data_IF_624148574399
#
_entry.id   IF_624148574399
#
_cell.length_a   1.000
_cell.length_b   1.000
_cell.length_c   1.000
_cell.angle_alpha   90.00
_cell.angle_beta   90.00
_cell.angle_gamma   90.00
#
_symmetry.space_group_name_H-M   'P 1'
#
loop_
_entity.id
_entity.type
_entity.pdbx_description
1 polymer ?
#
# COMPACT_ATOMS: atom_id res chain seq x y z
N UNK A 1 1.45 23.91 -16.17
CA UNK A 1 1.71 23.26 -14.77
C UNK A 1 -0.01 23.17 -13.98
N UNK A 2 -0.69 23.96 -14.01
CA UNK A 2 -1.91 24.18 -13.25
C UNK A 2 -3.32 22.68 -13.27
N UNK A 3 -2.69 21.69 -14.71
CA UNK A 3 -3.66 20.64 -14.89
C UNK A 3 -3.41 19.22 -14.12
N UNK A 4 -1.99 19.32 -14.09
CA UNK A 4 -1.74 18.24 -13.35
C UNK A 4 -1.61 18.31 -12.00
N UNK A 5 -2.00 18.75 -11.53
CA UNK A 5 -2.86 19.07 -10.14
C UNK A 5 -4.33 19.48 -9.99
N UNK A 6 -4.64 19.24 -11.34
CA UNK A 6 -6.21 19.15 -11.37
C UNK A 6 -6.60 17.54 -11.31
N UNK A 7 -5.90 16.53 -11.13
CA UNK A 7 -6.72 15.27 -11.16
C UNK A 7 -7.64 15.27 -9.63
N UNK A 8 -8.76 15.20 -9.79
CA UNK A 8 -9.52 14.89 -8.12
C UNK A 8 -8.42 13.06 -7.81
N UNK A 9 -8.09 13.59 -6.27
CA UNK A 9 -7.76 12.42 -6.08
C UNK A 9 -9.02 11.20 -6.44
N UNK A 10 -8.38 10.25 -6.72
CA UNK A 10 -9.12 8.48 -6.63
C UNK A 10 -10.23 8.50 -5.62
N UNK A 11 -11.18 7.54 -5.62
CA UNK A 11 -11.60 6.74 -4.56
C UNK A 11 -10.54 5.83 -3.86
N UNK A 12 -11.01 5.66 -2.45
CA UNK A 12 -9.87 4.88 -2.03
C UNK A 12 -10.40 3.45 -2.63
N UNK A 13 -8.69 3.04 -2.67
CA UNK A 13 -8.54 1.54 -3.48
C UNK A 13 -9.37 0.48 -2.78
N UNK A 14 -9.44 0.53 -1.82
CA UNK A 14 -10.61 -0.50 -0.43
C UNK A 14 -12.26 -0.33 -0.97
N UNK A 15 -12.39 0.26 -2.00
CA UNK A 15 -14.42 1.15 -1.90
C UNK A 15 -14.24 -0.31 -2.70
N UNK A 16 -15.56 -1.02 -2.64
CA UNK A 16 -16.19 -1.76 -3.25
C UNK A 16 -15.31 -3.38 -3.47
N UNK A 17 -14.14 -3.53 -2.79
CA UNK A 17 -13.75 -4.64 -2.65
C UNK A 17 -14.28 -5.88 -1.49
N UNK A 18 -14.19 -7.07 -1.68
CA UNK A 18 -14.49 -7.95 -0.49
C UNK A 18 -13.60 -7.41 0.79
N UNK A 19 -14.24 -7.85 2.11
CA UNK A 19 -13.70 -7.08 3.35
C UNK A 19 -12.41 -7.80 3.63
N UNK A 20 -12.16 -8.79 2.81
CA UNK A 20 -10.72 -9.32 2.95
C UNK A 20 -9.77 -8.65 2.10
N UNK A 21 -10.08 -8.08 1.11
CA UNK A 21 -8.94 -6.88 0.22
C UNK A 21 -9.03 -5.72 0.79
N UNK A 22 -10.27 -5.48 1.34
CA UNK A 22 -10.59 -4.41 2.42
C UNK A 22 -9.35 -4.16 3.10
N UNK A 23 -9.09 -5.58 3.90
CA UNK A 23 -7.81 -5.22 4.89
C UNK A 23 -6.33 -5.24 4.73
N UNK A 24 -6.47 -5.93 3.73
CA UNK A 24 -4.81 -6.25 2.92
C UNK A 24 -4.51 -4.53 2.57
N UNK A 25 -5.50 -4.07 1.46
CA UNK A 25 -5.65 -2.82 1.01
C UNK A 25 -5.27 -1.59 2.18
N UNK A 26 -6.35 -1.37 2.81
CA UNK A 26 -5.94 -0.85 3.91
C UNK A 26 -4.40 -1.42 4.77
N UNK A 27 -3.76 -1.97 5.09
CA UNK A 27 -2.85 -2.43 5.55
C UNK A 27 -1.68 -1.28 5.42
N UNK A 28 -1.68 -1.89 3.44
CA UNK A 28 -0.57 -1.92 2.75
C UNK A 28 -0.59 -0.60 2.57
N UNK A 29 -1.56 0.07 2.23
CA UNK A 29 -1.64 1.78 2.59
C UNK A 29 -0.86 2.50 3.64
N UNK A 30 -1.43 1.82 5.12
CA UNK A 30 -0.85 2.27 5.94
C UNK A 30 0.56 2.02 6.49
N UNK A 31 1.05 1.37 5.59
CA UNK A 31 2.08 0.71 5.68
C UNK A 31 3.32 1.76 4.70
N UNK A 32 2.25 2.61 3.75
CA UNK A 32 3.11 3.05 2.75
C UNK A 32 3.24 4.56 2.83
N UNK A 33 2.62 5.20 3.29
CA UNK A 33 3.04 6.46 4.32
C UNK A 33 4.11 6.65 4.67
N UNK A 34 4.82 7.83 4.96
CA UNK A 34 5.91 8.40 5.51
C UNK A 34 5.73 9.23 6.76
N UNK A 35 5.94 9.21 8.27
CA UNK A 35 6.32 7.50 8.74
C UNK A 35 5.06 6.69 8.42
N UNK A 36 5.27 5.37 8.50
CA UNK A 36 4.26 4.18 8.46
C UNK A 36 3.39 4.71 9.91
N UNK A 37 2.00 4.44 9.35
CA UNK A 37 1.15 4.41 10.18
C UNK A 37 0.50 3.49 10.27
N UNK A 38 0.56 2.19 9.75
CA UNK A 38 0.05 0.77 10.64
C UNK A 38 0.18 0.73 12.04
N UNK A 39 -0.88 -0.26 12.50
CA UNK A 39 -1.35 0.40 13.91
C UNK A 39 -1.50 -1.34 13.99
N UNK A 40 -1.72 -1.92 14.97
CA UNK A 40 -2.23 -3.08 15.93
C UNK A 40 -3.89 -3.42 15.56
N UNK A 41 -4.83 -2.35 15.13
CA UNK A 41 -6.13 -2.41 14.58
C UNK A 41 -6.47 -2.84 13.28
N UNK A 42 -4.85 -2.84 12.50
CA UNK A 42 -5.10 -3.25 10.82
C UNK A 42 -4.39 -4.73 11.00
N UNK A 43 -3.82 -5.08 12.22
CA UNK A 43 -3.60 -6.23 12.24
C UNK A 43 -4.55 -7.06 12.80
N UNK A 44 -5.51 -6.58 13.52
CA UNK A 44 -6.52 -7.24 13.91
C UNK A 44 -7.84 -7.38 12.88
N UNK A 45 -7.75 -6.43 12.12
CA UNK A 45 -8.62 -6.66 10.81
C UNK A 45 -8.51 -7.89 10.06
N UNK A 46 -6.89 -7.70 9.85
CA UNK A 46 -6.30 -8.86 9.45
C UNK A 46 -7.02 -10.51 9.60
N UNK A 47 -6.65 -10.57 10.79
CA UNK A 47 -7.01 -11.57 11.95
C UNK A 47 -8.75 -12.03 11.95
N UNK A 48 -9.73 -10.94 11.95
CA UNK A 48 -10.61 -11.23 11.60
C UNK A 48 -11.45 -12.16 9.80
N UNK A 49 -10.41 -11.38 9.42
CA UNK A 49 -10.30 -12.21 7.64
C UNK A 49 -9.51 -13.77 7.24
N UNK A 50 -9.25 -14.08 8.64
CA UNK A 50 -8.35 -15.18 8.71
C UNK A 50 -7.10 -15.49 8.12
N UNK A 51 -6.18 -14.00 8.16
CA UNK A 51 -4.93 -14.23 7.42
C UNK A 51 -4.53 -14.60 8.92
N UNK A 52 -3.06 -15.82 8.78
CA UNK A 52 -2.83 -16.53 9.57
C UNK A 52 -1.31 -15.50 9.89
N UNK A 53 -0.12 -15.74 10.75
CA UNK A 53 1.09 -14.82 11.25
C UNK A 53 1.81 -15.38 9.99
N UNK A 54 1.79 -16.02 9.04
CA UNK A 54 2.62 -16.21 7.46
C UNK A 54 2.62 -15.41 6.70
N UNK A 55 0.81 -15.25 6.12
CA UNK A 55 0.10 -14.24 5.14
C UNK A 55 0.24 -13.29 5.54
N UNK A 56 -0.23 -12.78 6.91
CA UNK A 56 0.45 -11.41 7.36
C UNK A 56 1.70 -10.68 7.47
N UNK A 57 2.83 -11.87 7.40
CA UNK A 57 4.35 -11.38 6.76
C UNK A 57 4.60 -11.38 5.71
N UNK A 58 3.64 -12.21 5.13
CA UNK A 58 4.24 -11.92 3.35
C UNK A 58 3.71 -10.64 2.91
N UNK A 59 2.78 -10.63 3.19
CA UNK A 59 1.43 -9.14 3.07
C UNK A 59 2.65 -7.94 3.68
N UNK A 60 3.19 -7.73 4.22
CA UNK A 60 4.21 -7.00 5.51
C UNK A 60 5.51 -6.68 4.09
N UNK A 61 5.95 -7.94 4.10
CA UNK A 61 7.46 -7.67 3.55
C UNK A 61 7.35 -7.65 2.09
N UNK A 62 5.84 -8.04 1.03
CA UNK A 62 5.44 -7.76 -0.24
C UNK A 62 5.07 -5.95 -0.28
N UNK A 63 4.38 -5.58 0.63
CA UNK A 63 4.29 -4.26 0.54
C UNK A 63 5.65 -3.49 1.30
N UNK A 64 6.54 -3.71 2.05
CA UNK A 64 8.24 -3.21 2.28
C UNK A 64 8.73 -3.05 0.96
N UNK A 65 8.95 -4.37 0.33
CA UNK A 65 9.72 -4.20 -1.19
C UNK A 65 9.10 -3.23 -2.01
N UNK A 66 7.96 -3.68 -2.44
CA UNK A 66 6.99 -2.17 -3.20
C UNK A 66 7.24 -0.66 -2.89
N UNK A 67 7.46 -0.51 -1.41
CA UNK A 67 7.64 0.88 -1.16
C UNK A 67 8.86 1.27 -1.11
N UNK A 68 9.91 0.37 -0.91
CA UNK A 68 11.46 0.64 -1.25
C UNK A 68 11.63 0.63 -2.74
N UNK A 69 10.74 -0.09 -3.62
CA UNK A 69 11.38 -0.37 -5.04
C UNK A 69 10.79 1.14 -5.60
N UNK A 70 9.96 1.80 -5.07
CA UNK A 70 8.67 2.63 -5.69
C UNK A 70 9.88 3.65 -5.08
N UNK A 71 10.46 4.26 -4.09
CA UNK A 71 11.45 5.13 -3.49
C UNK A 71 13.08 5.02 -4.43
N UNK A 72 13.42 3.97 -4.83
CA UNK A 72 14.47 3.39 -5.93
C UNK A 72 14.17 4.41 -7.49
N UNK A 73 13.44 3.86 -8.01
CA UNK A 73 12.47 4.49 -9.18
C UNK A 73 12.37 5.65 -9.28
N UNK A 74 11.86 6.53 -8.12
CA UNK A 74 11.83 7.82 -7.41
C UNK A 74 12.93 8.81 -7.60
N UNK A 75 13.66 7.97 -7.47
CA UNK A 75 15.11 8.21 -7.08
C UNK A 75 16.28 8.46 -8.49
N UNK A 76 16.08 7.22 -9.19
CA UNK A 76 16.62 6.82 -10.77
C UNK A 76 16.29 7.57 -11.57
N UNK A 77 14.80 8.14 -12.01
CA UNK A 77 14.10 8.54 -12.30
C UNK A 77 14.03 8.14 -14.13
N UNK A 78 13.93 8.50 -15.73
CA UNK A 78 13.27 7.55 -16.56
C UNK A 78 14.44 6.72 -17.02
N UNK A 79 14.00 5.60 -17.45
CA UNK A 79 15.01 4.38 -18.24
C UNK A 79 15.36 5.51 -19.01
N UNK A 80 17.11 5.36 -19.00
CA UNK A 80 17.92 5.72 -20.44
C UNK A 80 17.81 4.79 -21.77
N UNK A 81 16.98 4.96 -22.74
CA UNK A 81 17.08 3.96 -24.26
C UNK A 81 18.27 4.53 -24.84
N UNK A 82 18.91 4.17 -25.30
CA UNK A 82 20.12 4.03 -26.32
C UNK A 82 19.51 4.54 -27.68
#
# INVERSE_FOLDING_TARGET
METLLAVRPGRALSEGQSARWQAEINYAAALSVTPPAATPGHLAELEKQKLDTLEQLDLLQSAAFFAWANRLMLTLGEPWLP
#
